data_IF_698178156067
#
_entry.id   IF_698178156067
#
_cell.length_a   1.000
_cell.length_b   1.000
_cell.length_c   1.000
_cell.angle_alpha   90.00
_cell.angle_beta   90.00
_cell.angle_gamma   90.00
#
_symmetry.space_group_name_H-M   'P 1'
#
loop_
_entity.id
_entity.type
_entity.pdbx_description
1 polymer ?
#
# COMPACT_ATOMS: atom_id res chain seq x y z
N UNK A 1 53.79 25.54 -10.87
CA UNK A 1 52.40 25.65 -11.67
C UNK A 1 52.39 24.72 -12.58
N UNK A 2 51.65 23.26 -12.10
CA UNK A 2 50.03 23.31 -11.93
C UNK A 2 49.95 21.92 -11.28
N UNK A 3 48.75 22.21 -10.57
CA UNK A 3 48.37 20.75 -9.64
C UNK A 3 47.59 19.42 -10.31
N UNK A 4 47.99 18.74 -10.40
CA UNK A 4 48.06 17.29 -10.71
C UNK A 4 46.33 17.25 -11.34
N UNK A 5 46.46 16.88 -12.62
CA UNK A 5 44.75 16.59 -13.15
C UNK A 5 44.41 15.07 -12.57
N UNK A 6 44.16 15.37 -11.15
CA UNK A 6 43.53 13.89 -10.52
C UNK A 6 42.52 12.99 -11.92
N UNK A 7 42.16 12.59 -12.32
CA UNK A 7 41.96 11.43 -13.38
C UNK A 7 40.46 11.93 -13.36
N UNK A 8 39.47 12.48 -14.46
CA UNK A 8 38.25 12.63 -14.29
C UNK A 8 37.42 11.11 -14.15
N UNK A 9 38.07 10.04 -14.49
CA UNK A 9 38.38 8.62 -14.27
C UNK A 9 38.15 8.36 -12.72
N UNK A 10 39.03 8.85 -11.82
CA UNK A 10 38.91 8.75 -10.71
C UNK A 10 37.98 9.19 -9.65
N UNK A 11 37.49 10.67 -9.90
CA UNK A 11 36.33 11.60 -9.64
C UNK A 11 34.96 10.66 -9.92
N UNK A 12 35.08 9.96 -10.94
CA UNK A 12 33.91 9.50 -11.03
C UNK A 12 33.42 8.26 -10.53
N UNK A 13 34.55 6.99 -10.53
CA UNK A 13 34.54 5.62 -9.69
C UNK A 13 34.27 6.15 -8.08
N UNK A 14 34.52 7.41 -7.66
CA UNK A 14 34.46 7.66 -6.49
C UNK A 14 32.92 7.73 -6.29
N UNK A 15 32.22 9.08 -7.24
CA UNK A 15 31.17 8.90 -6.85
C UNK A 15 30.01 7.97 -7.52
N UNK A 16 30.35 6.88 -8.25
CA UNK A 16 29.58 5.95 -8.52
C UNK A 16 29.56 4.55 -6.85
N UNK A 17 30.93 4.93 -6.30
CA UNK A 17 30.93 4.24 -4.88
C UNK A 17 29.94 4.83 -4.00
N UNK A 18 29.74 6.32 -4.04
CA UNK A 18 29.26 6.60 -3.01
C UNK A 18 27.74 6.68 -3.31
N UNK A 19 27.50 6.65 -4.66
CA UNK A 19 25.90 6.41 -5.21
C UNK A 19 25.80 4.79 -4.23
N UNK A 20 26.33 3.89 -4.67
CA UNK A 20 26.15 2.34 -4.55
C UNK A 20 25.92 2.55 -3.00
N UNK A 21 26.66 3.20 -1.74
CA UNK A 21 26.64 3.21 -0.19
C UNK A 21 25.05 4.12 -0.36
N UNK A 22 24.73 5.20 -0.61
CA UNK A 22 23.31 5.95 -0.47
C UNK A 22 22.72 4.67 -0.93
N UNK A 23 22.29 4.22 -2.04
CA UNK A 23 21.40 3.86 -2.61
C UNK A 23 20.96 2.18 -1.32
N UNK A 24 22.04 1.61 -0.79
CA UNK A 24 22.30 0.84 0.00
C UNK A 24 21.43 1.72 1.96
N UNK A 25 21.97 2.64 2.22
CA UNK A 25 21.57 3.08 2.90
C UNK A 25 20.15 3.90 2.72
N UNK A 26 19.56 4.11 1.93
CA UNK A 26 17.73 4.83 1.29
C UNK A 26 17.57 3.57 0.75
N UNK A 27 17.76 2.21 0.86
CA UNK A 27 17.28 0.97 0.48
C UNK A 27 15.92 0.83 1.09
N UNK A 28 15.21 1.78 2.17
CA UNK A 28 13.92 2.14 2.38
C UNK A 28 13.32 2.92 1.32
N UNK A 29 12.63 1.99 0.48
CA UNK A 29 11.44 2.52 -0.17
C UNK A 29 10.61 3.28 -0.12
N UNK A 30 10.65 4.74 -1.05
CA UNK A 30 9.42 6.49 -0.75
C UNK A 30 8.57 5.83 -0.17
N UNK A 31 8.20 5.48 0.93
CA UNK A 31 6.80 5.04 1.11
C UNK A 31 5.99 6.01 0.52
N UNK A 32 4.69 5.37 -0.50
CA UNK A 32 3.66 5.94 -1.31
C UNK A 32 2.84 6.39 -0.16
N UNK A 33 2.64 7.47 -0.30
CA UNK A 33 1.71 8.10 1.05
C UNK A 33 0.11 7.38 0.46
N UNK A 34 0.05 7.73 -0.90
CA UNK A 34 -1.59 6.84 -1.00
C UNK A 34 -1.66 5.24 -0.82
N UNK A 35 -0.65 4.67 -0.52
CA UNK A 35 -0.37 2.91 -0.25
C UNK A 35 -0.75 2.98 0.96
N UNK A 36 0.16 4.10 1.96
CA UNK A 36 0.13 3.32 3.41
C UNK A 36 -0.97 3.93 3.42
N UNK A 37 -1.71 5.13 3.01
CA UNK A 37 -3.69 5.25 3.38
C UNK A 37 -4.35 4.23 2.88
N UNK A 38 -4.04 3.85 1.97
CA UNK A 38 -5.14 2.54 1.16
C UNK A 38 -5.13 1.06 2.04
N UNK A 39 -3.77 0.80 2.94
CA UNK A 39 -3.16 0.08 3.74
C UNK A 39 -4.16 0.37 5.06
N UNK A 40 -4.12 1.24 5.79
CA UNK A 40 -4.89 2.01 6.36
C UNK A 40 -6.34 1.93 7.21
N UNK A 41 -7.02 2.19 5.87
CA UNK A 41 -8.40 1.85 5.34
C UNK A 41 -8.72 0.10 5.04
N UNK A 42 -7.70 -0.37 4.62
CA UNK A 42 -8.08 -2.12 4.75
C UNK A 42 -8.34 -2.47 5.92
N UNK A 43 -7.22 -2.29 6.77
CA UNK A 43 -7.49 -2.96 8.02
C UNK A 43 -8.28 -2.30 9.32
N UNK A 44 -8.96 -0.86 8.56
CA UNK A 44 -10.41 -0.11 9.47
C UNK A 44 -11.62 -0.79 8.69
N UNK A 45 -11.41 -1.22 7.72
CA UNK A 45 -12.48 -2.10 6.90
C UNK A 45 -12.77 -3.48 7.18
N UNK A 46 -11.18 -4.25 7.81
CA UNK A 46 -11.73 -5.44 8.16
C UNK A 46 -12.14 -5.41 9.84
N UNK A 47 -11.68 -4.84 10.30
CA UNK A 47 -12.50 -4.60 11.58
C UNK A 47 -13.67 -4.16 11.79
N UNK A 48 -14.17 -3.69 10.92
CA UNK A 48 -15.32 -3.28 11.41
C UNK A 48 -16.88 -4.38 10.81
N UNK A 49 -16.29 -5.26 9.37
CA UNK A 49 -16.53 -6.08 9.11
C UNK A 49 -16.63 -7.27 9.80
N UNK A 50 -15.21 -7.65 10.38
CA UNK A 50 -15.40 -8.57 11.84
C UNK A 50 -16.57 -8.80 12.44
N UNK A 51 -16.33 -7.37 13.07
CA UNK A 51 -17.34 -6.66 14.32
C UNK A 51 -18.27 -7.12 13.87
N UNK A 52 -19.32 -6.22 13.20
CA UNK A 52 -20.72 -5.81 12.55
C UNK A 52 -21.29 -7.22 11.56
N UNK A 53 -20.46 -7.81 11.41
CA UNK A 53 -20.46 -9.58 10.44
C UNK A 53 -21.56 -8.86 8.90
N UNK A 54 -21.17 -7.99 8.70
CA UNK A 54 -21.95 -7.21 7.66
C UNK A 54 -20.65 -6.98 6.39
N UNK A 55 -20.85 -7.00 5.29
CA UNK A 55 -19.92 -6.07 4.12
C UNK A 55 -20.43 -6.06 2.93
N UNK A 56 -20.88 -5.39 2.67
CA UNK A 56 -21.22 -4.72 1.60
C UNK A 56 -19.79 -3.37 0.99
N UNK A 57 -20.74 -3.10 -0.46
CA UNK A 57 -19.90 -1.50 -0.69
C UNK A 57 -20.48 -0.42 -0.14
N UNK A 58 -21.50 -0.24 -0.16
CA UNK A 58 -22.39 0.50 0.56
C UNK A 58 -22.36 0.83 1.75
N UNK A 59 -22.56 -0.57 2.65
CA UNK A 59 -21.79 -0.64 4.48
C UNK A 59 -20.60 0.45 4.35
N UNK A 60 -19.50 -0.16 3.51
CA UNK A 60 -17.93 0.28 3.96
C UNK A 60 -18.25 1.65 3.27
N UNK A 61 -18.99 2.22 2.27
CA UNK A 61 -18.43 3.70 1.57
C UNK A 61 -19.41 4.27 3.03
N UNK A 62 -20.29 3.92 3.86
CA UNK A 62 -21.04 4.76 5.14
C UNK A 62 -19.86 4.90 6.31
N UNK A 63 -19.33 3.93 6.61
CA UNK A 63 -18.73 3.21 7.76
C UNK A 63 -17.34 4.17 7.55
N UNK A 64 -16.68 4.40 6.86
CA UNK A 64 -15.52 4.74 6.07
C UNK A 64 -15.43 5.95 5.59
N UNK A 65 -16.57 6.55 4.82
CA UNK A 65 -16.73 7.42 4.28
C UNK A 65 -15.24 7.94 2.97
N UNK A 66 -15.82 7.07 2.17
CA UNK A 66 -14.96 6.57 1.12
C UNK A 66 -15.87 6.08 -0.47
N UNK A 67 -15.15 6.72 -1.34
CA UNK A 67 -15.46 6.61 -2.33
C UNK A 67 -15.81 5.00 -2.89
N UNK A 68 -16.73 4.37 -4.09
CA UNK A 68 -17.15 3.16 -4.16
C UNK A 68 -16.74 2.55 -4.84
N UNK A 69 -15.66 2.72 -5.48
CA UNK A 69 -13.95 2.08 -6.02
C UNK A 69 -12.86 1.38 -5.08
N UNK A 70 -13.32 2.41 -4.05
CA UNK A 70 -12.29 2.21 -3.10
C UNK A 70 -13.03 1.43 -2.30
N UNK A 71 -14.40 1.77 -1.54
CA UNK A 71 -15.10 0.75 -0.99
C UNK A 71 -15.18 -1.25 -1.54
N UNK A 72 -15.18 -1.02 -2.90
CA UNK A 72 -15.42 -2.25 -3.97
C UNK A 72 -13.72 -2.93 -3.65
N UNK A 73 -12.75 -2.02 -3.90
CA UNK A 73 -11.58 -2.56 -4.62
C UNK A 73 -11.28 -3.32 -2.60
N UNK A 74 -11.61 -2.58 -1.45
CA UNK A 74 -11.16 -3.31 -0.05
C UNK A 74 -12.07 -4.13 0.06
N UNK A 75 -13.52 -4.28 -0.43
CA UNK A 75 -14.28 -5.58 -0.23
C UNK A 75 -13.52 -6.98 -1.32
N UNK A 76 -13.00 -6.78 -2.05
CA UNK A 76 -12.72 -7.83 -3.06
C UNK A 76 -11.32 -8.65 -2.63
N UNK A 77 -10.59 -7.26 -1.48
CA UNK A 77 -9.00 -7.94 -1.34
C UNK A 77 -9.57 -8.84 0.28
N UNK A 78 -10.81 -8.07 1.25
CA UNK A 78 -11.29 -8.85 2.08
C UNK A 78 -11.88 -10.55 1.58
N UNK A 79 -12.46 -10.77 -0.01
CA UNK A 79 -13.10 -11.60 -0.12
C UNK A 79 -11.75 -12.57 -0.35
N UNK A 80 -10.48 -12.11 -1.17
CA UNK A 80 -9.26 -12.82 -1.40
C UNK A 80 -8.56 -13.38 -0.19
N UNK A 81 -8.64 -12.39 0.94
CA UNK A 81 -8.38 -12.99 2.43
C UNK A 81 -9.12 -14.11 2.81
N UNK A 82 -10.25 -14.07 2.46
CA UNK A 82 -11.12 -15.00 2.78
C UNK A 82 -11.64 -14.71 4.43
N UNK A 83 -11.94 -13.19 4.38
CA UNK A 83 -12.86 -12.54 5.76
C UNK A 83 -13.80 -12.15 5.60
N UNK A 84 -14.39 -12.20 4.11
CA UNK A 84 -15.54 -11.90 3.16
C UNK A 84 -15.91 -13.28 2.54
N UNK A 85 -17.28 -13.95 2.28
CA UNK A 85 -17.30 -15.10 1.39
C UNK A 85 -17.22 -14.28 -0.06
N UNK A 86 -18.18 -15.26 -0.81
CA UNK A 86 -18.66 -14.29 -2.37
C UNK A 86 -19.96 -13.94 -2.00
N UNK A 87 -19.96 -12.74 -3.27
CA UNK A 87 -21.38 -12.19 -3.41
C UNK A 87 -22.71 -13.16 -3.66
N UNK A 88 -23.35 -13.37 -3.08
CA UNK A 88 -24.77 -13.60 -2.85
C UNK A 88 -25.74 -12.58 -2.94
N UNK A 89 -25.89 -12.72 -4.33
CA UNK A 89 -27.43 -11.99 -4.71
C UNK A 89 -27.13 -10.24 -4.82
N UNK A 90 -28.35 -9.32 -4.54
CA UNK A 90 -27.88 -8.32 -4.40
C UNK A 90 -27.23 -7.86 -3.14
N UNK A 91 -25.90 -7.58 -2.94
CA UNK A 91 -25.51 -6.71 -2.19
C UNK A 91 -25.00 -6.84 -0.80
N UNK A 92 -25.25 -8.49 -0.31
CA UNK A 92 -25.01 -9.05 0.82
C UNK A 92 -23.77 -10.20 0.66
N UNK A 93 -22.32 -9.73 1.56
CA UNK A 93 -21.41 -10.88 1.38
C UNK A 93 -21.71 -11.68 2.92
N UNK A 94 -21.58 -12.45 3.18
CA UNK A 94 -21.41 -13.61 4.68
C UNK A 94 -20.03 -12.96 5.71
N UNK A 95 -19.61 -12.80 6.56
CA UNK A 95 -18.74 -12.80 6.97
C UNK A 95 -17.95 -14.08 7.76
N UNK A 96 -16.83 -14.42 7.13
CA UNK A 96 -16.32 -16.10 7.53
C UNK A 96 -15.57 -16.01 9.10
N UNK A 97 -14.73 -14.61 9.30
CA UNK A 97 -14.04 -14.63 10.37
C UNK A 97 -14.77 -13.95 11.53
#
# INVERSE_FOLDING_TARGET
MAATPGNLAEKIAALEKRVARLEKEVGGKIPDPEKEFENQLYEKAKAIVIREKKASVIFLQRKLVIDYHRAEKILKLLESEGIVGPEIGVGRRKVLK
#
